data_IF_507727394211
#
_entry.id   IF_507727394211
#
_cell.length_a   1.000
_cell.length_b   1.000
_cell.length_c   1.000
_cell.angle_alpha   90.00
_cell.angle_beta   90.00
_cell.angle_gamma   90.00
#
_symmetry.space_group_name_H-M   'P 1'
#
loop_
_entity.id
_entity.type
_entity.pdbx_description
1 polymer ?
#
# COMPACT_ATOMS: atom_id res chain seq x y z
N UNK A 1 3.59 2.88 3.49
CA UNK A 1 4.25 2.59 2.18
C UNK A 1 4.74 1.52 2.33
N UNK A 2 4.75 0.62 1.09
CA UNK A 2 4.96 -0.77 0.84
C UNK A 2 6.56 -0.93 0.71
N UNK A 3 6.50 -1.55 1.75
CA UNK A 3 8.50 -2.03 2.11
C UNK A 3 8.89 -2.87 0.84
N UNK A 4 7.96 -4.26 0.75
CA UNK A 4 8.28 -5.49 -0.30
C UNK A 4 6.92 -6.08 0.10
N UNK A 5 7.09 -7.10 -0.65
CA UNK A 5 6.02 -8.40 -1.27
C UNK A 5 7.05 -9.67 -1.33
N UNK A 6 6.81 -10.55 -0.72
CA UNK A 6 7.24 -12.06 -1.00
C UNK A 6 6.44 -12.78 -0.91
N UNK A 7 6.39 -13.93 -1.91
CA UNK A 7 5.56 -14.83 -2.42
C UNK A 7 6.20 -16.13 -1.99
N UNK A 8 5.69 -16.89 -0.98
CA UNK A 8 7.10 -18.20 -0.11
C UNK A 8 6.17 -19.23 -0.08
N UNK A 9 6.71 -20.04 -0.29
CA UNK A 9 6.21 -21.66 0.15
C UNK A 9 6.68 -22.14 1.31
N UNK A 10 5.97 -22.37 2.39
CA UNK A 10 6.47 -22.72 3.63
C UNK A 10 6.02 -23.87 4.01
N UNK A 11 7.37 -24.64 4.40
CA UNK A 11 6.76 -26.39 4.15
C UNK A 11 6.63 -27.03 5.78
N UNK A 12 6.47 -25.57 6.84
CA UNK A 12 5.65 -26.21 8.08
C UNK A 12 4.63 -25.79 8.21
N UNK A 13 4.45 -24.76 7.58
CA UNK A 13 3.55 -23.84 7.58
C UNK A 13 3.37 -22.42 9.22
N UNK A 14 4.55 -22.27 9.32
CA UNK A 14 4.73 -21.04 10.28
C UNK A 14 5.46 -20.16 10.23
N UNK A 15 4.99 -19.19 10.24
CA UNK A 15 6.36 -17.96 9.40
C UNK A 15 6.27 -16.94 10.92
N UNK A 16 7.41 -16.69 11.20
CA UNK A 16 7.85 -16.20 12.31
C UNK A 16 8.61 -14.95 11.51
N UNK A 17 8.16 -13.51 12.37
CA UNK A 17 8.21 -11.99 11.98
C UNK A 17 8.98 -12.02 13.07
N UNK A 18 10.31 -10.74 13.31
CA UNK A 18 10.61 -10.54 14.27
C UNK A 18 11.83 -10.18 13.76
N UNK A 19 13.34 -10.07 14.72
CA UNK A 19 14.59 -10.12 15.01
C UNK A 19 15.31 -10.86 13.85
N UNK A 20 16.76 -11.02 13.75
CA UNK A 20 17.55 -12.46 13.27
C UNK A 20 17.81 -12.93 13.90
N UNK A 21 18.01 -12.82 15.52
CA UNK A 21 18.23 -14.30 16.27
C UNK A 21 17.29 -15.42 16.21
N UNK A 22 17.56 -16.30 16.68
CA UNK A 22 16.71 -17.62 17.23
C UNK A 22 15.74 -17.06 18.24
N UNK A 23 14.42 -17.86 17.76
CA UNK A 23 12.91 -17.49 18.58
C UNK A 23 12.89 -18.48 19.34
N UNK A 24 12.37 -17.66 20.28
CA UNK A 24 12.38 -18.72 21.77
C UNK A 24 10.64 -19.39 21.92
N UNK A 25 10.38 -19.96 20.82
CA UNK A 25 8.76 -20.66 21.01
C UNK A 25 9.38 -21.79 21.08
N UNK A 26 8.86 -22.75 21.80
CA UNK A 26 8.04 -24.12 21.98
C UNK A 26 7.01 -24.54 21.33
N UNK A 27 7.22 -24.75 19.90
CA UNK A 27 5.97 -24.99 18.70
C UNK A 27 5.81 -26.75 19.41
N UNK A 28 5.98 -27.57 20.44
CA UNK A 28 5.46 -28.73 20.72
C UNK A 28 4.29 -28.74 22.07
N UNK A 29 4.56 -27.32 22.20
CA UNK A 29 3.75 -26.65 23.76
C UNK A 29 2.41 -25.89 23.69
N UNK A 30 2.39 -24.92 22.90
CA UNK A 30 1.83 -23.90 22.19
C UNK A 30 1.47 -23.60 20.60
N UNK A 31 0.32 -23.23 20.44
CA UNK A 31 -0.03 -23.02 18.99
C UNK A 31 -0.21 -21.50 18.60
N UNK A 32 0.68 -21.47 17.29
CA UNK A 32 0.34 -20.02 17.06
C UNK A 32 -1.08 -19.18 16.89
N UNK A 33 -1.25 -17.88 16.98
CA UNK A 33 -0.37 -17.13 16.78
C UNK A 33 -0.02 -16.82 18.20
N UNK A 34 1.46 -16.42 18.33
CA UNK A 34 2.23 -16.63 19.78
C UNK A 34 3.58 -15.48 19.52
N UNK A 35 3.99 -14.48 20.51
CA UNK A 35 5.07 -13.64 20.21
C UNK A 35 5.70 -13.86 21.63
N UNK A 36 6.94 -13.18 21.39
CA UNK A 36 7.80 -13.10 22.55
C UNK A 36 8.25 -11.65 22.11
N UNK A 37 9.55 -11.68 23.32
CA UNK A 37 10.16 -9.93 23.08
C UNK A 37 10.59 -9.76 21.90
N UNK A 38 11.13 -11.04 20.52
CA UNK A 38 11.98 -10.43 19.48
C UNK A 38 11.36 -11.08 18.21
N UNK A 39 10.06 -11.57 18.26
CA UNK A 39 9.16 -12.35 17.61
C UNK A 39 8.24 -12.37 17.77
N UNK A 40 7.50 -12.81 16.76
CA UNK A 40 6.00 -13.02 16.33
C UNK A 40 6.09 -14.26 15.33
N UNK A 41 4.91 -15.56 15.78
CA UNK A 41 4.92 -16.63 14.99
C UNK A 41 3.36 -16.72 14.67
N UNK A 42 2.97 -17.04 14.09
CA UNK A 42 1.82 -17.36 13.21
C UNK A 42 1.83 -18.56 12.33
N UNK A 43 0.47 -19.14 11.97
CA UNK A 43 -0.14 -20.53 11.50
C UNK A 43 -0.44 -19.66 9.74
N UNK A 44 0.24 -20.79 9.01
CA UNK A 44 0.11 -20.36 7.38
C UNK A 44 -0.40 -21.46 6.61
N UNK A 45 -0.96 -21.31 5.75
CA UNK A 45 -1.09 -22.87 4.76
C UNK A 45 0.66 -23.29 4.74
N UNK A 46 0.81 -24.40 4.62
CA UNK A 46 2.17 -25.26 4.18
C UNK A 46 1.55 -25.89 3.23
N UNK A 47 2.67 -25.89 2.05
CA UNK A 47 2.96 -26.88 0.96
C UNK A 47 1.85 -26.96 -0.21
N UNK A 48 0.71 -26.41 -0.12
CA UNK A 48 -0.58 -26.50 -1.02
C UNK A 48 -0.02 -25.05 -2.04
N UNK A 49 0.48 -23.99 -1.46
CA UNK A 49 0.32 -22.66 -2.82
C UNK A 49 1.18 -21.68 -2.04
N UNK A 50 1.83 -20.58 -2.70
CA UNK A 50 2.67 -19.74 -2.01
C UNK A 50 1.80 -18.54 -1.23
N UNK A 51 2.53 -18.44 0.16
CA UNK A 51 1.65 -17.54 1.20
C UNK A 51 2.18 -16.11 0.95
N UNK A 52 1.52 -15.06 0.76
CA UNK A 52 2.00 -13.65 0.04
C UNK A 52 1.91 -13.00 1.09
N UNK A 53 3.02 -12.09 1.78
CA UNK A 53 3.30 -11.22 2.55
C UNK A 53 3.58 -9.84 2.48
N UNK A 54 3.00 -8.70 2.50
CA UNK A 54 2.71 -7.73 2.35
C UNK A 54 3.77 -7.28 3.23
N UNK A 55 4.85 -6.32 3.21
CA UNK A 55 5.54 -5.44 4.17
C UNK A 55 5.21 -3.79 3.80
N UNK A 56 4.82 -3.83 4.82
CA UNK A 56 4.77 -2.10 5.02
C UNK A 56 5.19 -1.13 6.20
N UNK A 57 5.49 0.41 5.98
CA UNK A 57 5.75 1.04 7.11
C UNK A 57 4.77 2.31 6.88
N UNK A 58 4.48 2.99 8.16
CA UNK A 58 3.44 3.49 8.67
C UNK A 58 2.09 3.32 8.25
N UNK A 59 1.77 3.29 6.85
CA UNK A 59 0.29 2.88 6.41
C UNK A 59 0.42 1.66 5.90
N UNK A 60 -0.22 0.70 6.01
CA UNK A 60 -0.98 -0.46 5.11
C UNK A 60 -2.20 -0.56 4.65
N UNK A 61 -2.51 -1.02 3.86
CA UNK A 61 -3.69 -1.38 3.37
C UNK A 61 -4.58 -2.65 5.07
N UNK A 62 -6.00 -2.46 5.07
CA UNK A 62 -6.48 -3.06 6.19
C UNK A 62 -6.82 -3.77 6.27
N UNK A 63 -6.11 -4.89 7.28
CA UNK A 63 -5.77 -5.92 6.67
C UNK A 63 -6.93 -7.12 7.47
N UNK A 64 -7.37 -8.07 6.78
CA UNK A 64 -8.88 -8.37 6.83
C UNK A 64 -9.21 -8.45 8.96
N UNK A 65 -8.02 -9.30 9.32
CA UNK A 65 -7.83 -9.34 10.43
C UNK A 65 -6.83 -9.41 11.31
N UNK A 66 -6.66 -8.43 12.55
CA UNK A 66 -5.62 -8.00 13.27
C UNK A 66 -5.00 -9.51 14.09
N UNK A 67 -3.87 -10.13 13.75
CA UNK A 67 -3.08 -11.07 14.48
C UNK A 67 -2.70 -10.47 15.66
N UNK A 68 -1.54 -9.42 15.71
CA UNK A 68 -0.64 -8.86 16.77
C UNK A 68 -0.45 -7.69 16.28
N UNK A 69 -0.09 -6.86 18.04
CA UNK A 69 0.18 -5.45 17.17
C UNK A 69 0.48 -5.33 18.66
N UNK A 70 2.18 -4.68 19.09
CA UNK A 70 3.29 -4.73 19.85
C UNK A 70 4.43 -4.70 19.63
N UNK A 71 5.68 -4.17 20.47
CA UNK A 71 6.75 -3.80 20.53
C UNK A 71 7.47 -5.02 20.55
N UNK A 72 8.25 -5.42 19.20
CA UNK A 72 9.34 -5.93 19.03
C UNK A 72 10.61 -5.57 18.99
N UNK A 73 11.44 -6.52 19.68
CA UNK A 73 13.57 -5.77 20.29
C UNK A 73 14.21 -6.16 18.52
N UNK A 74 14.60 -5.63 17.83
CA UNK A 74 15.72 -5.97 16.68
C UNK A 74 17.16 -5.94 17.24
N UNK A 75 17.35 -7.01 17.40
CA UNK A 75 18.60 -7.08 17.39
C UNK A 75 19.90 -6.66 16.78
N UNK A 76 19.62 -6.99 15.17
CA UNK A 76 20.51 -6.11 13.94
C UNK A 76 19.65 -4.90 13.29
N UNK A 77 18.60 -4.69 14.33
CA UNK A 77 18.35 -3.69 13.35
C UNK A 77 17.02 -3.69 12.14
N UNK A 78 17.25 -5.03 11.76
CA UNK A 78 16.80 -5.86 10.32
C UNK A 78 15.17 -6.40 11.10
N UNK A 79 14.07 -6.11 10.16
CA UNK A 79 12.96 -7.50 10.45
C UNK A 79 13.65 -8.23 9.22
N UNK A 80 12.84 -9.55 9.88
CA UNK A 80 13.29 -10.61 8.76
C UNK A 80 11.89 -11.41 8.97
N UNK A 81 11.57 -12.01 8.02
CA UNK A 81 11.02 -13.34 7.73
C UNK A 81 11.40 -14.51 7.59
N UNK A 82 10.92 -15.19 8.38
CA UNK A 82 11.76 -17.03 8.08
C UNK A 82 11.06 -17.87 8.34
N UNK A 83 10.62 -19.23 8.16
CA UNK A 83 9.94 -20.02 8.40
C UNK A 83 10.54 -20.83 9.85
N UNK A 84 10.12 -21.32 10.98
CA UNK A 84 10.73 -22.11 11.82
C UNK A 84 11.80 -22.99 11.97
N UNK A 85 12.90 -22.79 12.64
CA UNK A 85 13.85 -23.39 12.22
C UNK A 85 14.96 -23.07 11.09
N UNK A 86 14.66 -22.22 10.13
CA UNK A 86 15.03 -22.02 9.29
C UNK A 86 15.77 -20.67 9.19
N UNK A 87 16.65 -19.86 8.42
CA UNK A 87 17.29 -19.07 7.82
C UNK A 87 16.35 -18.19 6.81
N UNK A 88 16.60 -16.59 8.01
CA UNK A 88 15.57 -15.65 6.86
C UNK A 88 15.71 -15.41 5.48
N UNK A 89 14.70 -15.96 5.02
CA UNK A 89 14.54 -15.88 3.12
C UNK A 89 14.16 -13.91 2.94
N UNK A 90 13.88 -13.31 3.47
CA UNK A 90 13.60 -11.93 3.67
C UNK A 90 14.43 -10.94 4.86
N UNK A 91 14.99 -9.99 4.70
CA UNK A 91 15.10 -9.03 5.56
C UNK A 91 15.48 -7.58 5.38
N UNK A 92 14.80 -6.72 5.87
CA UNK A 92 14.82 -5.29 5.76
C UNK A 92 15.55 -4.50 6.73
N UNK A 93 16.00 -3.27 6.66
CA UNK A 93 16.47 -2.36 7.46
C UNK A 93 15.55 -1.70 8.31
N UNK A 94 14.90 -1.70 9.73
CA UNK A 94 13.89 -0.76 10.07
C UNK A 94 14.17 0.06 11.17
N UNK A 95 15.26 -0.23 11.46
CA UNK A 95 15.72 0.44 12.76
C UNK A 95 17.34 0.43 13.02
N UNK A 96 17.49 1.14 14.16
CA UNK A 96 18.97 1.08 15.25
C UNK A 96 19.04 -0.79 15.69
N UNK A 97 20.14 -1.04 15.77
CA UNK A 97 20.67 -2.16 16.30
C UNK A 97 19.84 -2.15 18.02
N UNK A 98 19.38 -3.27 18.17
CA UNK A 98 18.81 -3.24 19.43
C UNK A 98 17.92 -2.68 19.57
N UNK A 99 17.38 -1.37 19.16
CA UNK A 99 15.84 -0.44 18.98
C UNK A 99 14.80 -1.38 19.10
N UNK A 100 13.12 -0.97 20.12
CA UNK A 100 12.22 -1.68 19.44
C UNK A 100 11.49 -1.17 18.27
N UNK A 101 10.95 -1.60 18.34
CA UNK A 101 10.02 -1.27 16.62
C UNK A 101 8.18 -1.68 16.99
N UNK A 102 7.36 -0.94 16.60
CA UNK A 102 6.28 -1.45 16.84
C UNK A 102 5.65 -2.43 16.22
N UNK A 103 5.60 -3.83 15.66
CA UNK A 103 4.98 -4.04 14.60
C UNK A 103 3.33 -3.95 15.11
N UNK A 104 2.70 -4.21 13.94
CA UNK A 104 1.14 -4.71 13.23
C UNK A 104 0.78 -5.29 12.56
N UNK A 105 0.70 -6.74 12.58
CA UNK A 105 0.39 -8.35 11.69
C UNK A 105 -1.11 -8.50 11.72
N UNK A 106 -1.33 -8.64 10.61
CA UNK A 106 -2.67 -8.92 10.14
C UNK A 106 -2.72 -10.00 8.95
N UNK A 107 -3.91 -10.96 9.20
CA UNK A 107 -3.85 -12.08 8.06
C UNK A 107 -5.76 -12.26 7.67
N UNK A 108 -5.48 -12.87 6.49
CA UNK A 108 -6.95 -13.38 5.83
C UNK A 108 -7.67 -13.91 6.72
N UNK A 109 -7.40 -15.18 7.26
CA UNK A 109 -7.73 -16.29 8.49
C UNK A 109 -6.86 -16.24 9.92
N UNK A 110 -8.00 -16.64 10.37
CA UNK A 110 -6.97 -17.20 11.86
C UNK A 110 -6.31 -18.34 11.55
N UNK A 111 -6.98 -19.27 10.60
CA UNK A 111 -6.00 -21.00 10.44
C UNK A 111 -6.76 -21.27 9.19
N UNK A 112 -5.65 -21.49 8.60
CA UNK A 112 -4.63 -21.06 8.31
C UNK A 112 -4.17 -19.92 7.12
N UNK A 113 -3.32 -19.31 7.36
CA UNK A 113 -3.28 -17.73 6.64
C UNK A 113 -2.89 -18.02 5.34
N UNK A 114 -3.28 -17.14 4.47
CA UNK A 114 -2.71 -17.50 2.91
C UNK A 114 -1.71 -15.88 2.84
N UNK A 115 -2.47 -15.30 2.92
CA UNK A 115 -2.21 -13.41 3.42
C UNK A 115 -2.24 -12.38 4.16
N UNK A 116 -0.91 -12.07 4.46
CA UNK A 116 0.10 -11.34 5.63
C UNK A 116 0.37 -10.37 5.69
N UNK A 117 -0.39 -9.09 5.95
CA UNK A 117 -0.05 -8.32 6.46
C UNK A 117 0.72 -7.45 7.22
N UNK A 118 2.01 -6.99 7.39
CA UNK A 118 3.29 -6.89 8.25
C UNK A 118 3.20 -5.54 8.40
N UNK A 119 2.83 -4.79 9.58
CA UNK A 119 3.27 -3.21 9.25
C UNK A 119 4.35 -2.81 10.54
N UNK A 120 4.87 -1.80 9.83
CA UNK A 120 6.22 -1.65 10.47
C UNK A 120 6.02 0.00 11.01
N UNK A 121 6.22 0.27 12.60
CA UNK A 121 5.62 0.99 12.96
C UNK A 121 4.53 1.60 12.61
N UNK A 122 3.25 0.75 12.85
CA UNK A 122 2.06 1.50 12.30
C UNK A 122 2.02 2.98 12.56
N UNK A 123 1.25 3.88 11.58
CA UNK A 123 0.89 5.00 11.86
C UNK A 123 -0.84 4.90 12.25
N UNK A 124 -1.39 6.01 12.38
CA UNK A 124 -2.80 6.28 12.91
C UNK A 124 -3.56 6.14 11.14
N UNK A 125 -3.00 5.98 10.33
CA UNK A 125 -3.31 5.92 9.04
C UNK A 125 -3.66 4.43 8.37
N UNK A 126 -4.49 4.01 7.61
CA UNK A 126 -4.70 3.12 6.83
C UNK A 126 -4.44 3.45 5.44
N UNK A 127 -4.11 2.50 4.43
CA UNK A 127 -4.31 2.71 2.68
C UNK A 127 -5.51 2.61 2.78
N UNK A 128 -6.15 3.10 1.60
CA UNK A 128 -7.06 2.24 0.90
C UNK A 128 -7.52 1.22 1.03
N UNK A 129 -8.64 0.22 1.05
CA UNK A 129 -9.01 -1.38 1.52
C UNK A 129 -9.17 -1.47 -0.27
N UNK A 130 -8.64 -2.58 -0.68
CA UNK A 130 -8.58 -3.04 -2.14
C UNK A 130 -10.04 -4.48 -2.53
N UNK A 131 -9.93 -4.60 -1.26
CA UNK A 131 -11.05 -5.56 -1.34
C UNK A 131 -12.43 -6.04 -2.46
N UNK A 132 -12.81 -4.59 -1.92
CA UNK A 132 -13.98 -4.86 -3.28
C UNK A 132 -13.95 -3.25 -3.76
N UNK A 133 -15.00 -2.82 -4.86
CA UNK A 133 -14.54 -1.93 -5.46
C UNK A 133 -15.63 -0.62 -4.58
N UNK A 134 -16.84 -0.98 -3.53
CA UNK A 134 -17.11 -0.25 -2.35
C UNK A 134 -16.37 -0.12 -1.21
N UNK A 135 -15.77 -0.89 -0.50
CA UNK A 135 -14.54 -0.73 0.48
C UNK A 135 -14.32 0.23 -0.09
N UNK A 136 -13.46 0.01 -1.65
CA UNK A 136 -11.64 1.14 -1.58
C UNK A 136 -12.49 2.29 -2.23
N UNK A 137 -14.18 2.49 -2.88
CA UNK A 137 -14.42 3.74 -2.59
C UNK A 137 -14.89 4.76 -1.69
N UNK A 138 -15.48 4.02 -0.59
CA UNK A 138 -15.70 4.48 0.76
C UNK A 138 -14.18 4.71 1.63
N UNK A 139 -13.22 3.86 1.61
CA UNK A 139 -12.06 4.13 1.88
C UNK A 139 -10.95 4.73 1.35
N UNK A 140 -11.35 5.65 0.34
CA UNK A 140 -10.95 6.79 -0.52
C UNK A 140 -11.99 7.98 0.10
N UNK A 141 -12.77 7.40 0.14
CA UNK A 141 -13.73 9.10 0.17
C UNK A 141 -13.13 9.76 1.61
N UNK A 142 -12.96 9.57 2.23
CA UNK A 142 -12.02 9.56 3.76
C UNK A 142 -10.96 10.64 3.74
N UNK A 143 -10.06 10.69 2.28
CA UNK A 143 -9.27 11.13 2.21
C UNK A 143 -9.03 12.43 1.25
N UNK A 144 -9.06 13.71 2.46
CA UNK A 144 -8.90 15.07 2.48
C UNK A 144 -7.94 15.65 1.40
N UNK A 145 -6.93 15.76 2.66
CA UNK A 145 -5.50 16.47 2.39
C UNK A 145 -4.38 15.98 1.18
N UNK A 146 -3.94 17.41 1.12
CA UNK A 146 -2.46 16.69 0.34
C UNK A 146 -1.79 15.95 0.53
N UNK A 147 -1.46 15.96 1.89
CA UNK A 147 0.04 15.00 2.31
C UNK A 147 -0.88 13.75 2.36
N UNK A 148 -2.23 12.84 1.89
CA UNK A 148 -2.48 11.83 1.66
C UNK A 148 -2.58 11.57 0.24
N UNK A 149 -2.78 12.44 -0.54
CA UNK A 149 -2.20 12.60 -2.53
C UNK A 149 -2.10 10.75 -2.44
N UNK A 150 -0.49 10.36 -2.28
CA UNK A 150 0.04 9.15 -2.51
C UNK A 150 -0.47 7.92 -1.88
N UNK A 151 -1.50 8.24 -0.71
CA UNK A 151 -1.88 7.13 -0.58
C UNK A 151 -3.32 7.08 -1.24
N UNK A 152 -3.80 7.86 -2.02
CA UNK A 152 -5.05 7.27 -3.00
C UNK A 152 -4.64 6.62 -4.42
N UNK A 153 -3.53 7.24 -4.89
CA UNK A 153 -2.50 6.83 -6.07
C UNK A 153 -1.82 5.58 -5.66
N UNK A 154 -1.89 4.71 -4.46
CA UNK A 154 -1.18 3.86 -4.35
C UNK A 154 -1.93 2.85 -4.75
N UNK A 155 -1.43 1.81 -6.21
CA UNK A 155 -1.92 0.98 -6.68
C UNK A 155 -2.98 1.59 -8.15
N UNK A 156 -3.18 0.69 -8.73
CA UNK A 156 -3.85 0.93 -10.10
C UNK A 156 -4.72 0.38 -10.18
N UNK A 157 -5.02 -0.82 -9.09
CA UNK A 157 -6.98 -1.38 -9.40
C UNK A 157 -7.88 -0.01 -9.45
N UNK A 158 -9.14 0.10 -9.78
CA UNK A 158 -9.81 1.12 -9.87
C UNK A 158 -9.10 2.28 -10.34
N UNK A 159 -8.75 2.51 -11.27
CA UNK A 159 -7.91 3.62 -11.61
C UNK A 159 -8.33 5.24 -11.54
N UNK A 160 -9.71 4.88 -12.36
CA UNK A 160 -10.95 6.05 -12.42
C UNK A 160 -10.87 6.37 -10.93
N UNK A 161 -11.55 5.68 -9.93
CA UNK A 161 -12.04 5.90 -8.28
C UNK A 161 -10.81 6.58 -7.87
N UNK A 162 -9.19 6.23 -8.01
CA UNK A 162 -8.42 6.75 -7.55
C UNK A 162 -8.20 8.33 -8.37
N UNK A 163 -8.02 8.54 -9.36
CA UNK A 163 -7.57 9.57 -9.79
C UNK A 163 -9.18 10.50 -9.46
N UNK A 164 -10.02 10.01 -9.33
CA UNK A 164 -11.46 11.02 -8.79
C UNK A 164 -10.85 11.60 -7.33
N UNK A 165 -10.44 10.52 -6.61
CA UNK A 165 -9.89 11.22 -5.67
C UNK A 165 -8.91 11.91 -5.64
N UNK A 166 -7.89 11.75 -5.69
CA UNK A 166 -6.62 12.66 -6.16
C UNK A 166 -7.27 13.89 -6.39
N UNK A 167 -7.80 14.01 -7.79
CA UNK A 167 -8.11 15.53 -8.26
C UNK A 167 -8.87 16.06 -6.73
N UNK A 168 -9.80 15.39 -6.42
CA UNK A 168 -10.84 16.01 -5.03
C UNK A 168 -9.85 17.02 -3.92
N UNK A 169 -8.65 15.74 -3.65
CA UNK A 169 -7.44 16.39 -2.95
C UNK A 169 -6.77 17.69 -3.20
N UNK A 170 -6.11 17.59 -4.23
CA UNK A 170 -5.40 18.38 -5.15
C UNK A 170 -6.57 19.85 -5.43
N UNK A 171 -7.61 20.34 -5.34
CA UNK A 171 -8.64 20.85 -5.77
C UNK A 171 -9.10 21.24 -3.97
N UNK A 172 -9.35 20.54 -2.74
CA UNK A 172 -9.26 20.66 -1.48
C UNK A 172 -8.06 21.86 -1.25
N UNK A 173 -6.87 21.30 -2.03
CA UNK A 173 -5.43 22.00 -1.40
C UNK A 173 -5.77 23.36 -1.87
N UNK A 174 -5.89 23.02 -3.28
CA UNK A 174 -5.96 24.85 -3.71
C UNK A 174 -7.06 25.51 -2.85
N UNK A 175 -8.51 25.16 -3.06
CA UNK A 175 -9.13 26.24 -2.02
C UNK A 175 -8.88 26.35 -0.78
N UNK A 176 -7.79 25.39 0.24
CA UNK A 176 -7.46 25.90 1.92
C UNK A 176 -6.41 26.73 1.57
N UNK A 177 -5.62 27.04 0.40
CA UNK A 177 -4.61 28.30 0.42
C UNK A 177 -3.36 27.80 0.64
N UNK A 178 -3.51 26.04 0.25
CA UNK A 178 -2.08 25.44 0.30
C UNK A 178 -1.09 25.80 -0.95
N UNK A 179 0.23 26.27 -0.76
CA UNK A 179 0.81 26.66 -1.45
C UNK A 179 1.33 26.44 -2.89
N UNK A 180 1.15 26.92 -3.77
CA UNK A 180 1.65 26.50 -5.10
C UNK A 180 2.61 25.48 -5.39
N UNK A 181 3.47 25.34 -5.15
CA UNK A 181 4.40 24.54 -4.87
C UNK A 181 3.76 23.44 -4.40
N UNK A 182 3.51 23.06 -3.37
CA UNK A 182 2.99 21.92 -2.47
C UNK A 182 1.91 21.53 -3.87
N UNK A 183 0.74 22.05 -4.10
CA UNK A 183 0.05 22.00 -5.07
C UNK A 183 0.64 21.23 -6.21
N UNK A 184 1.73 22.31 -6.70
CA UNK A 184 2.36 21.49 -8.12
C UNK A 184 3.15 20.14 -8.10
N UNK A 185 3.56 19.64 -6.47
CA UNK A 185 4.48 18.43 -6.07
C UNK A 185 3.34 17.40 -6.57
N UNK A 186 1.79 17.56 -5.79
CA UNK A 186 1.00 16.84 -5.76
C UNK A 186 0.32 16.56 -6.79
N UNK A 187 0.27 17.43 -8.16
CA UNK A 187 -0.09 17.07 -9.58
C UNK A 187 0.86 16.54 -10.08
N UNK A 188 2.57 16.41 -9.74
CA UNK A 188 3.77 15.81 -10.51
C UNK A 188 3.27 13.94 -10.26
N UNK A 189 2.54 13.96 -8.54
CA UNK A 189 2.15 12.90 -7.98
C UNK A 189 1.29 11.99 -8.98
N UNK A 190 0.28 12.93 -9.50
CA UNK A 190 -0.66 12.33 -10.18
C UNK A 190 0.17 12.19 -11.64
N UNK A 191 0.51 13.16 -11.96
CA UNK A 191 1.62 12.67 -14.17
C UNK A 191 2.42 11.79 -13.92
N UNK A 192 2.89 11.15 -12.32
CA UNK A 192 3.93 10.24 -12.27
C UNK A 192 2.85 8.76 -12.50
N UNK A 193 1.98 8.86 -11.61
CA UNK A 193 0.96 7.76 -11.54
C UNK A 193 0.47 7.43 -12.87
N UNK A 194 -0.14 8.63 -13.71
CA UNK A 194 -0.79 8.56 -14.67
C UNK A 194 0.30 7.43 -15.88
N UNK A 195 1.13 7.84 -16.34
CA UNK A 195 2.58 7.16 -17.14
C UNK A 195 2.47 5.44 -16.71
N UNK A 196 2.11 5.42 -15.74
CA UNK A 196 1.66 3.73 -15.51
C UNK A 196 0.66 3.01 -15.59
N UNK A 197 -0.08 3.99 -16.71
CA UNK A 197 -1.71 3.17 -16.70
C UNK A 197 -1.28 2.40 -18.46
N UNK A 198 -0.31 3.03 -19.53
CA UNK A 198 -0.39 2.61 -20.73
C UNK A 198 1.43 3.21 -21.33
N UNK A 199 2.10 1.78 -21.56
CA UNK A 199 3.16 2.08 -22.26
C UNK A 199 3.37 3.08 -23.02
N UNK A 200 2.62 3.56 -23.98
CA UNK A 200 2.60 4.63 -25.36
C UNK A 200 2.61 5.81 -23.93
N UNK A 201 1.87 6.10 -23.03
CA UNK A 201 2.06 7.55 -22.31
C UNK A 201 3.32 8.04 -22.34
N UNK A 202 3.26 9.45 -23.46
CA UNK A 202 4.77 9.94 -23.81
C UNK A 202 4.72 11.09 -22.65
N UNK A 203 5.43 11.62 -22.49
CA UNK A 203 6.20 12.72 -21.71
C UNK A 203 5.37 13.79 -21.95
N UNK A 204 5.24 14.23 -23.63
CA UNK A 204 3.82 15.31 -23.72
C UNK A 204 2.95 15.15 -23.45
N UNK A 205 2.39 13.70 -23.81
CA UNK A 205 0.60 13.58 -22.90
C UNK A 205 0.82 13.71 -21.73
N UNK A 206 2.10 13.36 -20.87
CA UNK A 206 1.67 13.71 -19.53
C UNK A 206 1.94 15.51 -19.22
N UNK A 207 2.48 15.67 -19.91
CA UNK A 207 3.09 17.77 -19.61
C UNK A 207 1.17 18.22 -20.29
N UNK A 208 0.73 17.54 -21.02
CA UNK A 208 -0.56 17.95 -21.60
C UNK A 208 -1.78 18.22 -20.72
N UNK A 209 -1.73 16.50 -19.79
CA UNK A 209 -2.45 16.28 -18.44
C UNK A 209 -1.99 17.06 -17.31
N UNK A 210 -0.61 17.56 -16.99
CA UNK A 210 -0.78 18.64 -16.03
C UNK A 210 -0.99 19.79 -16.31
N UNK A 211 -0.96 19.89 -17.25
CA UNK A 211 -1.12 21.64 -17.61
C UNK A 211 -3.10 21.57 -17.73
N UNK A 212 -3.64 20.59 -18.31
CA UNK A 212 -5.24 20.62 -17.77
C UNK A 212 -5.39 20.36 -16.46
N UNK A 213 -4.90 19.40 -15.34
CA UNK A 213 -4.71 19.55 -13.74
C UNK A 213 -4.72 21.20 -13.61
N UNK A 214 -3.96 21.67 -13.43
CA UNK A 214 -3.50 23.10 -13.35
C UNK A 214 -4.41 24.07 -13.84
N UNK A 215 -4.96 23.81 -14.66
CA UNK A 215 -5.70 25.03 -15.00
C UNK A 215 -7.36 24.69 -14.51
N UNK A 216 -7.69 23.26 -14.65
CA UNK A 216 -9.20 23.34 -14.20
C UNK A 216 -9.20 22.97 -12.30
N UNK A 217 -8.02 22.78 -11.84
CA UNK A 217 -7.99 23.23 -10.45
C UNK A 217 -8.48 24.60 -9.98
N UNK A 218 -8.81 26.06 -11.20
CA UNK A 218 -9.26 27.19 -11.19
C UNK A 218 -10.46 27.48 -11.14
N UNK A 219 -11.26 26.20 -12.18
CA UNK A 219 -12.75 26.36 -12.09
C UNK A 219 -13.68 25.85 -11.07
N UNK A 220 -14.92 26.11 -11.39
CA UNK A 220 -16.06 26.44 -10.88
C UNK A 220 -16.21 24.71 -9.64
N UNK A 221 -17.41 24.53 -9.16
CA UNK A 221 -17.42 23.41 -8.47
C UNK A 221 -18.06 21.94 -9.04
N UNK A 222 -16.86 21.55 -10.32
CA UNK A 222 -16.76 19.88 -10.75
C UNK A 222 -16.54 19.04 -10.13
N UNK A 223 -17.27 17.87 -9.52
CA UNK A 223 -17.11 16.78 -9.17
C UNK A 223 -15.60 16.26 -9.59
N UNK A 224 -14.63 15.48 -8.58
CA UNK A 224 -13.58 15.15 -8.41
C UNK A 224 -13.53 13.69 -9.99
N UNK A 225 -14.54 13.14 -9.60
CA UNK A 225 -15.22 12.24 -10.34
C UNK A 225 -14.64 12.44 -12.50
N UNK A 226 -15.82 13.84 -12.37
CA UNK A 226 -15.84 14.52 -14.39
C UNK A 226 -14.78 15.15 -14.20
N UNK A 227 -13.76 15.34 -13.39
CA UNK A 227 -12.29 15.59 -13.79
C UNK A 227 -11.86 14.55 -14.32
N UNK A 228 -11.50 13.46 -13.67
CA UNK A 228 -10.65 11.85 -13.34
C UNK A 228 -11.22 11.53 -15.23
N UNK A 229 -12.96 11.61 -15.58
CA UNK A 229 -13.48 11.21 -16.91
C UNK A 229 -13.05 12.02 -17.76
N UNK A 230 -12.89 13.56 -17.59
CA UNK A 230 -12.20 14.02 -18.61
C UNK A 230 -11.02 14.14 -19.22
N UNK A 231 -9.99 14.00 -17.37
CA UNK A 231 -8.60 13.60 -18.38
C UNK A 231 -8.24 11.97 -19.34
N UNK A 232 -9.11 11.23 -18.12
CA UNK A 232 -8.88 9.78 -19.10
C UNK A 232 -9.01 9.83 -20.49
N UNK A 233 -10.29 10.62 -20.92
CA UNK A 233 -11.33 10.89 -22.17
C UNK A 233 -9.55 11.60 -22.72
N UNK A 234 -8.79 12.70 -22.34
CA UNK A 234 -8.15 13.39 -23.29
C UNK A 234 -6.88 12.45 -23.37
N UNK A 235 -6.40 11.86 -22.41
CA UNK A 235 -5.62 10.74 -22.58
C UNK A 235 -5.21 9.88 -23.50
N UNK A 236 -6.88 9.23 -23.18
CA UNK A 236 -7.11 7.52 -24.23
C UNK A 236 -7.33 8.61 -26.12
N UNK A 237 -8.02 8.92 -26.00
CA UNK A 237 -8.08 10.49 -27.48
C UNK A 237 -6.44 10.27 -28.05
N UNK A 238 -5.92 11.04 -27.29
CA UNK A 238 -4.20 11.56 -27.48
C UNK A 238 -3.59 10.28 -28.20
N UNK A 239 -3.92 8.98 -27.68
CA UNK A 239 -3.31 7.42 -27.84
C UNK A 239 -4.13 7.24 -29.01
N UNK A 240 -5.33 7.93 -29.66
CA UNK A 240 -5.92 6.73 -30.56
C UNK A 240 -6.57 5.64 -30.17
N UNK A 241 -6.78 5.46 -28.62
CA UNK A 241 -7.48 3.93 -27.88
C UNK A 241 -8.40 4.56 -27.45
N UNK A 242 -9.76 3.41 -26.72
CA UNK A 242 -10.53 3.26 -26.18
C UNK A 242 -10.26 3.92 -24.43
N UNK A 243 -11.27 4.24 -24.01
CA UNK A 243 -10.67 4.98 -22.37
C UNK A 243 -11.07 3.32 -21.72
N UNK A 244 -11.52 2.74 -21.98
CA UNK A 244 -11.89 1.40 -21.48
C UNK A 244 -10.08 0.55 -21.34
N UNK A 245 -10.03 0.45 -22.56
CA UNK A 245 -8.48 -0.11 -23.29
C UNK A 245 -7.48 0.80 -22.21
N UNK A 246 -7.43 2.04 -21.55
CA UNK A 246 -6.71 2.77 -21.56
C UNK A 246 -6.42 2.23 -19.57
N UNK A 247 -7.65 2.04 -19.32
CA UNK A 247 -8.06 1.53 -17.90
C UNK A 247 -8.16 0.19 -17.65
N UNK A 248 -7.63 -0.67 -18.45
CA UNK A 248 -8.09 -2.31 -18.49
C UNK A 248 -6.49 -2.46 -18.99
N UNK A 249 -5.50 -2.16 -19.52
CA UNK A 249 -3.68 -2.28 -20.26
C UNK A 249 -3.06 -2.51 -18.75
N UNK A 250 -3.46 -3.57 -18.66
CA UNK A 250 -2.02 -4.36 -17.81
C UNK A 250 -1.50 -5.47 -18.76
#
# INVERSE_FOLDING_TARGET
>A
MKIGEVEVFLNYGHLVIGSASDADFDLLVSDPPMSDTNHVILATRAQIAPVRIGLWRGAAPKSSRQIFTGDVQLATGYVTLRESSEPPFFAWPATSAGARVTLSIGADSWDPATDITVVVEPGADSMPDVASRSSFVESIAALGSLGQIDRALNGHNYPLDRLAAAMRILRNASHEGVSDARVGYGIASVAEWLKWLHPAISMGIIESASEKIRNDLGGGAVSGEVEAHALIASISSALGISADELLMAR
#
